data_IF_662462651904
#
_entry.id   IF_662462651904
#
_cell.length_a   1.000
_cell.length_b   1.000
_cell.length_c   1.000
_cell.angle_alpha   90.00
_cell.angle_beta   90.00
_cell.angle_gamma   90.00
#
_symmetry.space_group_name_H-M   'P 1'
#
loop_
_entity.id
_entity.type
_entity.pdbx_description
1 polymer ?
#
# COMPACT_ATOMS: atom_id res chain seq x y z
N UNK A 1 1.70 -17.99 -5.30
CA UNK A 1 0.52 -17.08 -5.92
C UNK A 1 -0.26 -17.85 -7.05
N UNK A 2 -0.71 -17.55 -7.42
CA UNK A 2 -1.67 -18.15 -8.41
C UNK A 2 -2.68 -16.73 -8.69
N UNK A 3 -2.83 -16.74 -10.04
CA UNK A 3 -3.91 -15.69 -10.77
C UNK A 3 -5.04 -16.06 -10.82
N UNK A 4 -6.26 -15.35 -10.51
CA UNK A 4 -7.36 -15.92 -11.11
C UNK A 4 -8.20 -15.40 -12.43
N UNK A 5 -9.15 -15.78 -13.32
CA UNK A 5 -9.93 -14.72 -14.09
C UNK A 5 -10.32 -13.59 -13.96
N UNK A 6 -9.92 -12.94 -13.06
CA UNK A 6 -10.24 -11.43 -13.00
C UNK A 6 -8.87 -10.80 -12.48
N UNK A 7 -7.66 -11.48 -12.37
CA UNK A 7 -6.55 -10.78 -12.09
C UNK A 7 -6.39 -10.30 -10.85
N UNK A 8 -6.75 -11.14 -9.83
CA UNK A 8 -6.45 -11.43 -8.34
C UNK A 8 -5.60 -12.68 -8.32
N UNK A 9 -5.17 -12.00 -6.95
CA UNK A 9 -3.57 -13.49 -6.66
C UNK A 9 -3.93 -13.86 -5.28
N UNK A 10 -4.03 -15.18 -5.59
CA UNK A 10 -4.53 -15.93 -4.18
C UNK A 10 -3.41 -17.17 -3.82
N UNK A 11 -3.43 -17.22 -2.27
CA UNK A 11 -2.23 -18.42 -2.20
C UNK A 11 -2.47 -19.68 -2.93
N UNK A 12 -1.48 -20.17 -3.72
CA UNK A 12 -1.62 -21.68 -3.75
C UNK A 12 -0.65 -22.69 -3.22
N UNK A 13 -1.28 -23.84 -2.56
CA UNK A 13 -0.23 -24.66 -2.10
C UNK A 13 0.11 -25.90 -3.75
N UNK A 14 1.07 -25.83 -3.33
CA UNK A 14 1.54 -27.09 -3.98
C UNK A 14 1.77 -28.31 -3.20
N UNK A 15 0.95 -29.47 -3.92
CA UNK A 15 0.40 -30.26 -2.76
C UNK A 15 1.88 -31.83 -3.12
N UNK A 16 2.53 -31.08 -4.10
CA UNK A 16 3.59 -32.21 -4.64
C UNK A 16 5.00 -31.42 -3.68
N UNK A 17 5.36 -30.87 -3.05
CA UNK A 17 6.30 -30.06 -2.32
C UNK A 17 5.33 -29.65 -0.72
N UNK A 18 4.02 -29.92 -0.46
CA UNK A 18 3.52 -29.82 0.80
C UNK A 18 3.93 -30.63 1.95
N UNK A 19 4.64 -30.53 2.78
CA UNK A 19 5.12 -31.42 3.94
C UNK A 19 3.79 -31.17 5.49
N UNK A 20 2.96 -31.02 4.93
CA UNK A 20 1.39 -30.84 5.79
C UNK A 20 1.70 -29.91 7.19
N UNK A 21 2.92 -29.64 7.06
CA UNK A 21 3.00 -28.24 8.33
C UNK A 21 1.60 -27.62 9.29
N UNK A 22 0.54 -27.43 8.14
CA UNK A 22 -0.30 -26.35 8.01
C UNK A 22 -0.21 -24.98 8.45
N UNK A 23 1.54 -24.35 8.60
CA UNK A 23 1.73 -22.86 8.88
C UNK A 23 0.99 -22.09 8.23
N UNK A 24 0.61 -22.17 6.41
CA UNK A 24 -0.28 -21.65 5.95
C UNK A 24 -1.80 -21.69 6.51
N UNK A 25 -2.55 -22.19 6.84
CA UNK A 25 -3.58 -22.02 7.83
C UNK A 25 -3.91 -21.21 8.99
N UNK A 26 -2.53 -21.48 9.99
CA UNK A 26 -2.30 -20.85 10.68
C UNK A 26 -2.22 -19.60 10.76
N UNK A 27 -1.61 -19.13 9.71
CA UNK A 27 -0.95 -17.45 9.69
C UNK A 27 -2.27 -16.88 8.62
N UNK A 28 -3.56 -18.09 7.92
CA UNK A 28 -4.62 -17.05 7.14
C UNK A 28 -5.46 -16.16 7.76
N UNK A 29 -5.67 -15.56 7.46
CA UNK A 29 -6.43 -13.75 8.28
C UNK A 29 -8.16 -14.92 8.07
N UNK A 30 -8.34 -15.56 6.50
CA UNK A 30 -9.41 -16.03 6.94
C UNK A 30 -9.76 -17.33 7.45
N UNK A 31 -9.10 -18.27 8.18
CA UNK A 31 -9.17 -19.41 8.83
C UNK A 31 -9.45 -18.53 10.08
N UNK A 32 -8.65 -17.62 10.39
CA UNK A 32 -8.57 -17.25 11.96
C UNK A 32 -9.23 -15.97 12.31
N UNK A 33 -9.91 -15.36 11.31
CA UNK A 33 -10.47 -14.43 11.27
C UNK A 33 -11.28 -13.37 12.72
N UNK A 34 -11.68 -14.90 13.64
CA UNK A 34 -12.21 -13.95 14.93
C UNK A 34 -11.28 -14.18 15.55
N UNK A 35 -9.63 -14.90 15.70
CA UNK A 35 -8.67 -15.25 16.53
C UNK A 35 -7.93 -14.49 16.84
N UNK A 36 -7.78 -13.49 15.42
CA UNK A 36 -6.61 -12.64 15.45
C UNK A 36 -7.32 -11.49 14.43
N UNK A 37 -8.46 -10.89 14.99
CA UNK A 37 -8.91 -9.89 14.77
C UNK A 37 -7.15 -8.74 14.73
N UNK A 38 -7.18 -7.79 13.94
CA UNK A 38 -6.73 -6.45 14.21
C UNK A 38 -6.48 -5.58 15.12
N UNK A 39 -7.12 -6.58 16.47
CA UNK A 39 -6.79 -6.09 17.62
C UNK A 39 -5.35 -5.76 18.31
N UNK A 40 -5.10 -4.73 17.38
CA UNK A 40 -3.54 -3.77 17.58
C UNK A 40 -3.56 -3.93 18.64
N UNK A 41 -4.41 -3.83 20.39
CA UNK A 41 -3.82 -3.49 21.09
C UNK A 41 -4.24 -4.58 22.19
N UNK A 42 -2.77 -5.04 22.36
CA UNK A 42 -2.67 -5.47 23.33
C UNK A 42 -2.47 -4.96 24.48
N UNK A 43 -2.95 -3.24 24.51
CA UNK A 43 -2.59 -2.98 26.08
C UNK A 43 -4.37 -2.05 26.03
N UNK A 44 -5.19 -2.25 27.40
CA UNK A 44 -6.04 -1.61 27.97
C UNK A 44 -6.10 0.12 27.63
N UNK A 45 -5.42 0.62 26.49
CA UNK A 45 -5.47 1.88 26.28
C UNK A 45 -6.35 1.94 25.13
N UNK A 46 -7.12 3.04 25.54
CA UNK A 46 -7.94 3.38 24.17
C UNK A 46 -6.88 4.26 23.55
N UNK A 47 -7.24 4.25 21.91
CA UNK A 47 -6.83 4.68 20.90
C UNK A 47 -6.54 6.13 21.29
N UNK A 48 -5.49 6.80 21.07
CA UNK A 48 -5.71 8.41 21.33
C UNK A 48 -5.75 8.96 20.02
N UNK A 49 -6.03 9.59 19.54
CA UNK A 49 -6.52 10.36 17.91
C UNK A 49 -5.94 12.02 17.88
N UNK A 50 -5.15 12.02 16.89
CA UNK A 50 -4.12 12.74 16.64
C UNK A 50 -4.45 13.77 15.57
N UNK A 51 -4.30 14.68 15.23
CA UNK A 51 -4.58 15.94 13.88
C UNK A 51 -3.14 16.33 13.59
N UNK A 52 -2.61 16.21 12.31
CA UNK A 52 -1.36 16.91 12.60
C UNK A 52 -0.64 16.47 10.76
N UNK A 53 0.82 17.70 10.12
CA UNK A 53 0.68 17.69 8.94
C UNK A 53 2.16 18.20 9.29
N UNK A 54 3.02 17.97 8.32
CA UNK A 54 4.59 17.94 8.19
C UNK A 54 4.52 19.87 8.29
N UNK A 55 5.47 20.34 8.78
CA UNK A 55 5.89 21.56 8.35
C UNK A 55 6.57 22.17 7.12
N UNK A 56 6.86 20.97 6.56
CA UNK A 56 7.69 21.24 5.30
C UNK A 56 6.85 20.96 3.96
N UNK A 57 6.48 21.95 3.38
CA UNK A 57 5.42 22.43 2.13
C UNK A 57 6.21 21.66 1.40
N UNK A 58 6.99 21.05 0.73
CA UNK A 58 7.51 20.67 -0.11
C UNK A 58 6.83 18.89 0.07
N UNK A 59 7.30 18.03 1.23
CA UNK A 59 7.16 17.41 1.76
C UNK A 59 5.62 17.29 1.94
N UNK A 60 5.03 17.95 2.76
CA UNK A 60 3.16 17.84 2.55
C UNK A 60 2.23 18.03 0.89
N UNK A 61 2.87 18.34 0.05
CA UNK A 61 2.30 18.65 -1.28
C UNK A 61 2.95 17.72 -1.62
N UNK A 62 4.15 17.20 -1.60
CA UNK A 62 4.60 15.51 -2.33
C UNK A 62 3.66 14.17 -1.74
N UNK A 63 3.14 14.53 -0.40
CA UNK A 63 2.37 13.44 -0.10
C UNK A 63 1.15 13.36 -0.05
N UNK A 64 0.10 12.49 -0.14
CA UNK A 64 -1.07 12.10 -0.35
C UNK A 64 -1.87 12.70 0.80
N UNK A 65 -1.48 13.16 1.61
CA UNK A 65 -2.06 13.46 2.80
C UNK A 65 -1.46 14.63 3.92
N UNK A 66 -1.15 14.91 5.38
CA UNK A 66 -0.62 15.64 5.71
C UNK A 66 1.15 15.38 5.93
N UNK A 67 1.91 14.43 5.23
CA UNK A 67 3.07 13.97 5.21
C UNK A 67 3.54 13.48 6.41
N UNK A 68 2.74 13.15 7.61
CA UNK A 68 3.14 12.42 8.80
C UNK A 68 3.70 11.09 8.60
N UNK A 69 3.40 10.46 7.32
CA UNK A 69 4.22 9.62 7.27
C UNK A 69 5.61 9.84 7.13
N UNK A 70 6.19 11.08 6.23
CA UNK A 70 7.69 11.01 5.83
C UNK A 70 8.03 11.63 7.09
N UNK A 71 7.34 12.31 8.37
CA UNK A 71 8.15 12.85 9.27
C UNK A 71 8.33 11.18 10.32
N UNK A 72 7.61 10.14 10.27
CA UNK A 72 7.79 9.48 10.73
C UNK A 72 9.31 8.22 10.45
N UNK A 73 9.07 8.48 8.92
CA UNK A 73 10.47 7.74 8.47
C UNK A 73 11.38 8.19 8.52
N UNK A 74 11.42 9.79 8.36
CA UNK A 74 12.56 10.29 8.68
C UNK A 74 12.93 10.12 10.46
N UNK A 75 12.35 10.07 10.91
CA UNK A 75 13.11 9.98 12.50
C UNK A 75 13.54 8.14 12.61
N UNK A 76 13.40 7.29 11.56
CA UNK A 76 13.65 6.10 11.73
C UNK A 76 14.93 6.12 11.12
N UNK A 77 15.10 6.86 9.80
CA UNK A 77 16.18 7.03 8.93
C UNK A 77 17.02 7.62 9.47
N UNK A 78 17.25 9.00 10.57
CA UNK A 78 17.98 9.88 11.40
C UNK A 78 18.54 8.48 12.59
N UNK A 79 18.07 7.55 12.79
CA UNK A 79 18.85 6.66 13.83
C UNK A 79 19.49 5.51 13.46
N UNK A 80 19.64 5.47 11.78
CA UNK A 80 20.18 4.46 10.91
C UNK A 80 19.15 3.20 10.81
N UNK A 81 18.20 3.39 10.76
CA UNK A 81 17.19 2.96 10.85
C UNK A 81 16.64 2.41 9.21
N UNK A 82 15.83 1.55 9.10
CA UNK A 82 15.28 1.31 7.56
C UNK A 82 13.93 1.34 7.07
N UNK A 83 13.28 1.57 6.33
CA UNK A 83 11.88 1.66 6.30
C UNK A 83 11.24 1.50 5.12
N UNK A 84 10.24 0.12 4.94
CA UNK A 84 9.80 -0.60 4.22
C UNK A 84 8.18 0.06 3.29
N UNK A 85 7.90 0.32 2.72
CA UNK A 85 6.74 0.91 1.90
C UNK A 85 6.42 0.37 0.40
N UNK A 86 5.25 0.88 0.03
CA UNK A 86 4.94 1.11 -1.32
C UNK A 86 5.24 1.73 -2.33
N UNK A 87 6.12 1.18 -3.39
CA UNK A 87 7.25 2.14 -4.46
C UNK A 87 6.59 1.83 -5.61
N UNK A 88 5.83 2.34 -6.78
CA UNK A 88 5.39 1.83 -7.85
C UNK A 88 6.81 1.94 -8.89
N UNK A 89 7.31 0.79 -9.77
CA UNK A 89 8.22 0.94 -10.66
C UNK A 89 7.77 1.65 -12.14
N UNK A 90 8.72 1.42 -12.75
CA UNK A 90 8.28 1.60 -14.18
C UNK A 90 7.89 1.07 -14.94
N UNK A 91 7.78 -0.01 -14.41
CA UNK A 91 6.65 -1.28 -15.08
C UNK A 91 5.00 -0.85 -14.55
N UNK A 92 4.74 0.02 -13.84
CA UNK A 92 3.78 0.42 -13.44
C UNK A 92 3.24 -0.77 -12.00
N UNK A 93 4.14 -1.38 -11.95
CA UNK A 93 3.53 -2.75 -10.57
C UNK A 93 4.40 -1.60 -9.36
N UNK A 94 3.21 -2.26 -8.66
CA UNK A 94 3.47 -1.67 -7.11
C UNK A 94 4.22 -2.63 -6.23
N UNK A 95 5.46 -2.50 -5.75
CA UNK A 95 6.13 -3.37 -4.83
C UNK A 95 6.35 -2.87 -3.45
N UNK A 96 6.40 -4.09 -2.28
CA UNK A 96 6.94 -3.36 -1.19
C UNK A 96 8.98 -2.91 -1.52
N UNK A 97 9.28 -2.01 -1.03
CA UNK A 97 10.55 -1.92 -1.32
C UNK A 97 11.47 -1.24 0.16
N UNK A 98 13.07 -1.49 0.96
CA UNK A 98 13.69 -1.25 1.70
C UNK A 98 13.94 -0.11 1.23
N UNK A 99 14.05 1.09 2.18
CA UNK A 99 14.50 2.74 1.80
C UNK A 99 15.36 2.71 3.05
N UNK A 100 16.76 2.86 2.90
CA UNK A 100 17.55 3.77 4.36
C UNK A 100 18.50 4.56 4.17
N UNK A 101 17.94 5.84 3.09
CA UNK A 101 18.30 6.90 2.52
C UNK A 101 17.14 8.03 2.31
N UNK A 102 17.30 8.97 3.10
CA UNK A 102 16.57 9.93 3.26
C UNK A 102 16.05 10.48 1.81
N UNK A 103 17.27 10.43 0.98
CA UNK A 103 16.86 10.94 -0.54
C UNK A 103 15.77 10.07 -1.58
N UNK A 104 15.89 8.73 -0.96
CA UNK A 104 14.65 8.05 -1.56
C UNK A 104 13.36 7.68 -0.98
N UNK A 105 13.13 8.48 0.00
CA UNK A 105 11.84 8.36 0.70
C UNK A 105 10.86 8.83 -0.31
N UNK A 106 11.24 9.46 -0.95
CA UNK A 106 10.49 10.21 -1.99
C UNK A 106 9.43 8.58 -2.68
N UNK A 107 9.85 7.60 -3.11
CA UNK A 107 9.66 6.65 -3.68
C UNK A 107 8.78 6.43 -2.96
N UNK A 108 8.44 6.33 -1.71
CA UNK A 108 7.01 5.21 -0.96
C UNK A 108 5.72 6.71 -0.91
N UNK A 109 6.47 7.90 -1.15
CA UNK A 109 5.02 9.22 -0.61
C UNK A 109 4.33 8.85 -1.80
N UNK A 110 2.93 9.57 -2.05
CA UNK A 110 1.90 9.05 -2.39
C UNK A 110 0.83 7.53 -2.49
N UNK A 111 -0.24 8.01 -2.80
CA UNK A 111 -1.25 7.01 -3.04
C UNK A 111 -0.65 6.07 -4.08
N UNK A 112 -0.92 4.72 -3.98
CA UNK A 112 -0.66 3.80 -5.18
C UNK A 112 -2.21 2.90 -4.68
N UNK A 113 -3.17 3.22 -5.76
CA UNK A 113 -4.18 1.99 -5.77
C UNK A 113 -4.09 0.89 -6.37
N UNK A 114 -2.91 0.08 -6.37
CA UNK A 114 -3.02 -1.21 -6.86
C UNK A 114 -2.61 -2.05 -5.35
N UNK A 115 -2.61 -3.35 -5.88
CA UNK A 115 -2.06 -4.35 -4.62
C UNK A 115 -0.44 -3.98 -4.67
N UNK A 116 0.22 -4.00 -3.84
CA UNK A 116 1.37 -3.67 -3.65
C UNK A 116 2.31 -5.62 -3.41
N UNK A 117 3.15 -6.21 -4.16
CA UNK A 117 3.67 -7.09 -4.20
C UNK A 117 4.60 -7.04 -2.80
N UNK A 118 4.47 -7.83 -2.05
CA UNK A 118 5.47 -8.07 -0.64
C UNK A 118 6.78 -8.75 -1.07
N UNK A 119 6.56 -9.71 -2.40
CA UNK A 119 7.89 -10.42 -1.86
C UNK A 119 8.70 -11.13 -0.96
N UNK A 120 9.58 -10.95 -0.73
CA UNK A 120 10.66 -11.53 0.14
C UNK A 120 10.11 -10.23 1.49
N UNK A 121 9.95 -9.40 1.49
CA UNK A 121 9.99 -7.83 2.32
C UNK A 121 9.90 -8.30 4.15
N UNK A 122 9.02 -9.34 4.19
CA UNK A 122 9.11 -9.53 5.33
C UNK A 122 10.49 -10.60 6.02
N UNK A 123 11.11 -11.13 5.86
CA UNK A 123 12.09 -11.76 5.38
C UNK A 123 13.43 -10.96 5.76
N UNK A 124 13.36 -9.39 4.85
CA UNK A 124 14.62 -8.31 5.40
C UNK A 124 13.82 -7.83 6.02
N UNK A 125 12.70 -7.41 6.61
CA UNK A 125 12.16 -6.97 7.72
C UNK A 125 13.19 -7.85 9.23
N UNK A 126 12.54 -8.72 9.41
CA UNK A 126 13.55 -9.89 9.85
C UNK A 126 14.31 -9.76 9.99
N UNK A 127 15.40 -9.92 8.98
CA UNK A 127 16.83 -10.03 9.01
C UNK A 127 17.09 -8.34 9.53
N UNK A 128 16.87 -7.08 9.62
CA UNK A 128 17.07 -5.93 10.28
C UNK A 128 16.85 -5.66 11.45
N UNK A 129 15.73 -6.34 11.82
CA UNK A 129 15.70 -6.30 13.36
C UNK A 129 16.33 -7.20 14.09
N UNK A 130 16.32 -8.54 13.39
CA UNK A 130 17.99 -9.43 14.16
C UNK A 130 19.44 -8.49 13.96
N UNK A 131 19.75 -7.60 13.06
CA UNK A 131 20.63 -7.13 13.42
C UNK A 131 20.90 -5.91 13.89
N UNK A 132 19.79 -5.39 14.94
CA UNK A 132 19.80 -4.56 15.50
C UNK A 132 19.18 -2.83 14.71
N UNK A 133 18.57 -2.95 13.95
CA UNK A 133 18.23 -2.25 13.08
C UNK A 133 16.78 -1.79 13.00
N UNK A 134 16.30 -0.45 13.44
CA UNK A 134 15.11 -0.11 13.57
C UNK A 134 14.46 0.15 12.41
N UNK A 135 12.92 -0.34 12.33
CA UNK A 135 12.33 -0.53 11.38
C UNK A 135 11.23 -0.16 11.64
N UNK A 136 10.92 0.97 10.39
CA UNK A 136 9.57 1.35 9.99
C UNK A 136 8.77 0.40 8.77
N UNK A 137 7.91 -0.33 8.80
CA UNK A 137 6.52 -0.70 8.16
C UNK A 137 5.36 0.12 7.97
N UNK A 138 5.10 0.22 6.44
CA UNK A 138 4.11 1.15 6.10
C UNK A 138 3.31 0.19 5.44
N UNK A 139 1.84 0.07 5.73
CA UNK A 139 1.57 -1.04 4.66
C UNK A 139 -0.29 -0.85 4.94
N UNK A 140 -1.43 -1.45 4.40
CA UNK A 140 -2.78 -1.69 4.89
C UNK A 140 -2.53 -2.69 5.89
N UNK A 141 -3.98 -2.64 6.43
CA UNK A 141 -4.22 -3.69 7.47
C UNK A 141 -3.35 -5.26 7.48
N UNK A 142 -3.98 -5.58 6.08
CA UNK A 142 -4.11 -7.18 5.96
C UNK A 142 -2.11 -7.59 5.75
N UNK A 143 -1.17 -6.61 5.50
CA UNK A 143 0.19 -6.10 5.08
C UNK A 143 0.57 -6.23 6.65
N UNK A 144 0.34 -5.75 7.22
CA UNK A 144 1.07 -5.37 8.65
C UNK A 144 0.61 -6.57 9.50
N UNK A 145 -0.35 -6.96 9.31
CA UNK A 145 -0.81 -8.41 9.91
C UNK A 145 -0.52 -9.74 9.55
N UNK A 146 -0.63 -9.86 8.43
CA UNK A 146 0.63 -10.85 7.50
C UNK A 146 1.88 -10.47 8.00
N UNK A 147 2.75 -9.34 8.46
CA UNK A 147 4.37 -9.52 8.88
C UNK A 147 4.13 -9.58 10.67
N UNK A 148 3.22 -9.13 11.57
CA UNK A 148 3.11 -9.16 12.74
C UNK A 148 3.27 -11.13 12.52
N UNK A 149 2.23 -11.57 11.99
CA UNK A 149 2.19 -13.11 12.16
C UNK A 149 3.64 -13.63 11.64
N UNK A 150 4.07 -12.98 10.48
CA UNK A 150 5.26 -14.13 10.45
C UNK A 150 6.62 -13.39 10.97
N UNK A 151 6.52 -12.65 11.82
CA UNK A 151 7.53 -12.32 13.08
C UNK A 151 7.43 -12.95 14.13
N UNK A 152 6.14 -13.60 14.36
CA UNK A 152 5.30 -14.14 15.80
C UNK A 152 4.95 -12.90 16.63
N UNK A 153 4.54 -11.69 16.10
CA UNK A 153 4.39 -10.93 17.21
C UNK A 153 4.81 -9.50 16.99
N UNK A 154 4.84 -8.59 17.89
CA UNK A 154 5.44 -7.42 18.16
C UNK A 154 7.00 -7.10 18.48
N UNK A 155 7.49 -6.17 17.45
CA UNK A 155 9.31 -6.21 17.90
C UNK A 155 9.36 -4.72 18.37
N UNK A 156 10.03 -4.83 19.54
CA UNK A 156 10.35 -3.08 20.26
C UNK A 156 10.83 -1.96 19.29
N UNK A 157 11.86 -2.55 18.41
CA UNK A 157 12.36 -1.69 17.50
C UNK A 157 11.62 -1.39 15.80
N UNK A 158 10.39 -2.47 15.99
CA UNK A 158 9.25 -2.14 14.91
C UNK A 158 8.33 -1.09 14.83
N UNK A 159 8.27 -0.25 14.37
CA UNK A 159 6.68 1.14 13.87
C UNK A 159 6.45 0.39 12.78
N UNK A 160 4.91 0.06 13.02
CA UNK A 160 3.74 -0.15 12.13
C UNK A 160 2.93 0.86 11.80
N UNK A 161 3.20 1.31 10.42
CA UNK A 161 2.31 2.57 9.98
C UNK A 161 1.12 1.73 8.89
N UNK A 162 -0.19 1.78 9.90
CA UNK A 162 -1.37 1.65 9.03
C UNK A 162 -1.98 2.23 7.92
N UNK A 163 -1.83 2.37 6.83
CA UNK A 163 -2.86 2.91 6.23
C UNK A 163 -4.43 2.30 5.62
N UNK A 164 -5.38 3.28 5.84
CA UNK A 164 -6.18 2.98 5.37
C UNK A 164 -6.74 2.08 4.59
N UNK A 165 -7.33 0.95 4.41
CA UNK A 165 -7.42 0.52 3.47
C UNK A 165 -9.40 0.16 2.76
N UNK A 166 -9.55 0.44 1.46
CA UNK A 166 -11.47 -0.22 1.20
C UNK A 166 -11.07 -1.24 0.14
N UNK A 167 -10.10 -1.61 -0.42
CA UNK A 167 -10.17 -2.48 -1.25
C UNK A 167 -8.97 -2.19 -2.46
N UNK A 168 -8.59 -3.23 -3.12
CA UNK A 168 -7.86 -3.20 -4.45
C UNK A 168 -8.51 -3.62 -5.71
N UNK A 169 -8.36 -2.53 -6.80
CA UNK A 169 -8.85 -3.00 -7.42
C UNK A 169 -7.47 -4.11 -8.45
N UNK A 170 -8.56 -5.28 -9.43
CA UNK A 170 -7.81 -6.63 -10.10
C UNK A 170 -6.45 -5.89 -10.78
N UNK A 171 -5.35 -6.02 -11.18
CA UNK A 171 -3.99 -5.78 -11.85
C UNK A 171 -4.99 -5.55 -13.55
N UNK A 172 -5.59 -6.43 -13.78
CA UNK A 172 -6.30 -6.15 -14.90
C UNK A 172 -6.72 -5.55 -15.58
N UNK A 173 -7.81 -4.94 -14.30
CA UNK A 173 -8.50 -3.58 -14.63
C UNK A 173 -7.41 -2.13 -14.77
N UNK A 174 -6.66 -2.41 -14.18
CA UNK A 174 -5.56 -1.49 -14.16
C UNK A 174 -4.97 -1.58 -15.43
N UNK A 175 -4.35 -2.46 -15.86
CA UNK A 175 -3.30 -2.95 -16.82
C UNK A 175 -4.46 -2.59 -18.77
N UNK A 176 -5.66 -2.92 -18.01
CA UNK A 176 -6.33 -2.20 -19.32
C UNK A 176 -7.07 -0.87 -19.25
N UNK A 177 -7.22 -0.29 -18.29
CA UNK A 177 -7.40 0.92 -18.59
C UNK A 177 -6.06 2.00 -18.76
N UNK A 178 -4.53 1.22 -18.48
CA UNK A 178 -3.88 1.70 -19.00
C UNK A 178 -3.14 1.65 -20.58
N UNK A 179 -3.31 0.47 -20.95
CA UNK A 179 -3.61 -0.04 -22.60
C UNK A 179 -4.48 1.21 -23.60
N UNK A 180 -5.79 1.13 -22.83
CA UNK A 180 -6.94 1.96 -23.31
C UNK A 180 -6.29 3.52 -23.20
N UNK A 181 -5.56 4.19 -22.02
CA UNK A 181 -4.85 5.87 -22.18
C UNK A 181 -3.46 5.52 -23.31
N UNK A 182 -3.17 4.59 -23.18
CA UNK A 182 -1.89 4.62 -24.33
C UNK A 182 -2.29 4.62 -25.72
N UNK A 183 -3.06 3.81 -25.90
CA UNK A 183 -4.22 3.81 -27.51
C UNK A 183 -4.34 5.62 -27.56
N UNK A 184 -5.27 6.31 -26.90
CA UNK A 184 -5.87 7.23 -26.96
C UNK A 184 -4.97 8.42 -27.65
N UNK A 185 -4.02 8.35 -26.36
CA UNK A 185 -2.52 9.45 -26.59
C UNK A 185 -1.45 8.72 -27.73
N UNK A 186 -1.27 7.75 -27.99
CA UNK A 186 -0.86 6.72 -28.60
C UNK A 186 0.84 7.06 -28.21
N UNK A 187 1.37 7.02 -27.06
CA UNK A 187 2.14 7.45 -26.19
C UNK A 187 2.72 5.86 -24.96
N UNK A 188 3.35 5.43 -24.55
CA UNK A 188 2.97 4.76 -23.32
C UNK A 188 3.21 5.17 -21.80
N UNK A 189 2.89 4.99 -21.47
CA UNK A 189 1.92 5.65 -19.78
C UNK A 189 4.04 5.63 -18.96
N UNK A 190 4.46 6.29 -18.73
CA UNK A 190 5.59 6.60 -18.01
C UNK A 190 5.33 6.55 -16.21
N UNK A 191 4.39 7.53 -15.53
CA UNK A 191 4.28 7.71 -14.52
C UNK A 191 2.83 7.98 -13.92
N UNK A 192 2.39 7.19 -12.77
CA UNK A 192 0.88 7.34 -12.76
C UNK A 192 0.93 8.09 -11.72
N UNK A 193 0.34 9.21 -10.95
CA UNK A 193 0.06 9.77 -9.81
C UNK A 193 -1.54 10.07 -9.40
N UNK A 194 -1.89 9.00 -8.34
CA UNK A 194 -3.34 8.99 -7.90
C UNK A 194 -3.87 9.88 -7.54
N UNK A 195 -2.94 10.77 -6.99
CA UNK A 195 -3.63 11.86 -6.03
C UNK A 195 -2.92 12.97 -6.08
N UNK A 196 -2.74 13.25 -7.46
CA UNK A 196 -2.15 14.93 -8.28
C UNK A 196 -2.73 16.12 -7.28
N UNK A 197 -2.50 17.18 -6.75
CA UNK A 197 -3.23 18.25 -5.94
C UNK A 197 -3.07 19.16 -7.04
N UNK A 198 -3.11 19.88 -8.38
CA UNK A 198 -3.17 20.56 -9.25
C UNK A 198 -4.55 20.88 -9.12
N UNK A 199 -5.55 19.76 -9.05
CA UNK A 199 -7.37 20.52 -8.52
C UNK A 199 -7.48 21.16 -7.72
N UNK A 200 -6.38 20.97 -6.66
CA UNK A 200 -6.98 21.08 -5.10
C UNK A 200 -6.36 19.57 -4.68
N UNK A 201 -6.42 20.62 -3.02
CA UNK A 201 -6.51 19.28 -1.75
C UNK A 201 -7.63 17.51 -1.70
N UNK A 202 -8.74 18.65 -1.81
CA UNK A 202 -10.12 17.60 -1.77
C UNK A 202 -10.41 17.14 -3.02
N UNK A 203 -10.61 18.11 -3.78
CA UNK A 203 -10.86 17.03 -5.63
C UNK A 203 -9.47 16.77 -6.38
N UNK A 204 -8.57 16.32 -5.86
CA UNK A 204 -7.38 15.98 -6.36
C UNK A 204 -7.88 14.95 -7.97
N UNK A 205 -6.79 14.84 -8.64
CA UNK A 205 -6.54 14.22 -10.23
C UNK A 205 -5.95 13.10 -9.97
N UNK A 206 -6.25 12.17 -11.20
CA UNK A 206 -5.56 11.19 -11.78
C UNK A 206 -4.35 11.84 -12.43
N UNK A 207 -3.16 11.74 -12.73
CA UNK A 207 -2.41 12.40 -13.50
C UNK A 207 -1.23 11.11 -14.11
N UNK A 208 -1.42 10.99 -15.39
CA UNK A 208 -0.48 9.83 -16.06
C UNK A 208 0.10 10.97 -16.96
N UNK A 209 1.84 10.41 -16.73
CA UNK A 209 2.61 11.48 -17.75
C UNK A 209 3.18 9.91 -18.73
N UNK A 210 3.30 10.46 -20.28
CA UNK A 210 3.82 9.71 -21.40
C UNK A 210 4.98 9.90 -21.45
N UNK A 211 5.55 8.93 -22.05
CA UNK A 211 7.04 9.18 -22.60
C UNK A 211 7.65 10.57 -23.73
N UNK A 212 6.18 10.94 -24.48
CA UNK A 212 6.71 11.45 -24.80
C UNK A 212 6.37 13.15 -24.50
N UNK A 213 6.14 13.49 -23.17
CA UNK A 213 5.84 14.80 -22.31
C UNK A 213 4.17 15.04 -22.18
N UNK A 214 3.85 14.04 -22.97
CA UNK A 214 2.09 14.11 -23.20
C UNK A 214 1.22 14.19 -21.22
N UNK A 215 0.79 14.68 -21.02
CA UNK A 215 -0.32 14.54 -19.85
C UNK A 215 -1.84 13.94 -20.09
N UNK A 216 -2.18 13.30 -19.18
CA UNK A 216 -3.78 13.14 -18.87
C UNK A 216 -3.87 13.61 -17.49
N UNK A 217 -4.83 14.57 -17.24
CA UNK A 217 -5.21 15.08 -15.44
C UNK A 217 -6.49 15.19 -15.99
N UNK A 218 -6.94 14.28 -14.93
CA UNK A 218 -8.52 14.22 -14.83
C UNK A 218 -9.13 14.16 -13.21
N UNK A 219 -9.87 15.11 -12.91
CA UNK A 219 -10.15 14.76 -11.64
C UNK A 219 -10.92 13.38 -10.95
N UNK A 220 -10.58 12.86 -9.85
CA UNK A 220 -10.88 11.72 -9.85
C UNK A 220 -12.38 11.24 -9.84
N UNK A 221 -13.19 12.02 -9.70
CA UNK A 221 -14.74 11.94 -10.24
C UNK A 221 -15.09 11.89 -11.39
N UNK A 222 -14.49 12.20 -12.42
CA UNK A 222 -14.64 12.16 -13.82
C UNK A 222 -13.59 11.16 -14.48
N UNK A 223 -12.20 10.86 -13.91
CA UNK A 223 -11.79 9.43 -14.64
C UNK A 223 -12.45 8.02 -14.45
N UNK A 224 -12.23 7.12 -15.21
CA UNK A 224 -13.25 5.75 -14.98
C UNK A 224 -12.81 5.24 -14.24
N UNK A 225 -11.42 4.63 -13.78
CA UNK A 225 -10.49 4.40 -13.42
C UNK A 225 -11.10 4.36 -11.91
N UNK A 226 -10.32 5.69 -11.41
CA UNK A 226 -10.75 6.11 -10.25
C UNK A 226 -12.25 6.00 -9.95
N UNK A 227 -13.14 6.51 -10.63
CA UNK A 227 -14.81 6.20 -10.51
C UNK A 227 -14.56 5.10 -9.98
N UNK A 228 -14.53 3.73 -11.02
CA UNK A 228 -15.12 2.67 -10.61
C UNK A 228 -14.46 2.30 -9.51
N UNK A 229 -13.35 2.60 -9.39
CA UNK A 229 -12.34 2.05 -7.93
C UNK A 229 -13.01 2.66 -6.71
N UNK A 230 -13.29 3.95 -6.21
CA UNK A 230 -13.43 4.85 -5.58
C UNK A 230 -15.14 4.69 -5.48
N UNK A 231 -16.01 4.74 -6.01
CA UNK A 231 -17.24 4.74 -5.75
C UNK A 231 -18.05 3.25 -5.88
N UNK A 232 -17.45 2.86 -6.91
CA UNK A 232 -18.39 0.98 -7.07
C UNK A 232 -17.84 0.23 -6.13
N UNK A 233 -16.16 0.16 -5.45
CA UNK A 233 -16.06 -0.74 -5.12
C UNK A 233 -16.20 0.08 -3.27
N UNK A 234 -16.59 1.09 -2.68
CA UNK A 234 -16.66 1.39 -1.88
C UNK A 234 -18.18 1.56 -2.06
N UNK A 235 -19.00 1.19 -2.57
CA UNK A 235 -20.49 1.38 -2.40
C UNK A 235 -20.78 -0.14 -2.30
N UNK A 236 -20.49 -1.24 -2.64
CA UNK A 236 -20.50 -2.44 -2.05
C UNK A 236 -19.81 -3.21 -1.17
N UNK A 237 -18.53 -2.38 -0.34
CA UNK A 237 -18.62 -2.50 1.17
C UNK A 237 -19.00 -2.03 1.87
N UNK A 238 -19.97 -1.27 1.88
CA UNK A 238 -21.24 -0.52 2.40
C UNK A 238 -22.49 -1.31 2.15
N UNK A 239 -22.41 -1.66 1.04
CA UNK A 239 -23.86 -2.75 1.19
C UNK A 239 -23.77 -3.72 2.02
N UNK A 240 -23.03 -4.11 2.54
CA UNK A 240 -22.69 -4.82 3.41
C UNK A 240 -23.06 -4.88 5.09
N UNK A 241 -23.20 -4.12 4.94
CA UNK A 241 -23.23 -3.16 6.59
C UNK A 241 -24.80 -3.03 6.57
N UNK A 242 -25.90 -3.24 5.45
CA UNK A 242 -26.99 -2.42 5.48
C UNK A 242 -28.04 -3.84 5.32
N UNK A 243 -27.65 -4.79 5.87
CA UNK A 243 -28.33 -5.89 6.63
C UNK A 243 -29.03 -5.43 7.70
N UNK A 244 -30.35 -5.44 7.69
CA UNK A 244 -30.65 -4.64 9.20
C UNK A 244 -30.87 -5.83 10.06
#
# INVERSE_FOLDING_TARGET
MREDGGGFRYPHIDESSCIGCRKCIKVCPVFNGEARGCSSTGADHEPAAYGGWNLDDEVRLASSSGGVFSALAMSVLEKGGAVYGASMGEDLRVRHVRVDDAGQLFRLRGSKYRQSDIGTVYQSVRQDLKAGIPVLFSGVPCQIGGLLSFLGGRHELLLTVDIVCHGVPSDHLFEAYVKWQEANYGSRVRKVDFRNKNTGWKNYSLLLEFEEGKRYVAPFTRDPFMGGFLICLLYTSDAADDTP
#
